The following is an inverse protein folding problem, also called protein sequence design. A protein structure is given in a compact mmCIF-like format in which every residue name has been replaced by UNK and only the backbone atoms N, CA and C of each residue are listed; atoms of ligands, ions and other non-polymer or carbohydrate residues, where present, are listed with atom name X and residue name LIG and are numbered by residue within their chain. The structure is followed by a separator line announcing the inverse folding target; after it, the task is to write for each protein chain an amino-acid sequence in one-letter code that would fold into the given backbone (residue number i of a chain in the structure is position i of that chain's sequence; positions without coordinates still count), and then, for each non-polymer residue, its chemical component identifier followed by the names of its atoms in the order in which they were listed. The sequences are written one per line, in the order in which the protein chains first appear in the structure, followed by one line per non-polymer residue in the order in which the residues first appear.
data_IF_753909779550
#
_entry.id   IF_753909779550
#
_cell.length_a   1.000
_cell.length_b   1.000
_cell.length_c   1.000
_cell.angle_alpha   90.00
_cell.angle_beta   90.00
_cell.angle_gamma   90.00
#
_symmetry.space_group_name_H-M   'P 1'
#
loop_
_entity.id
_entity.type
_entity.pdbx_description
1 polymer ?
#
# COMPACT_ATOMS: atom_id res chain seq x y z
N UNK A 1 10.55 19.64 6.41
CA UNK A 1 9.66 18.86 5.74
C UNK A 1 9.92 17.50 6.07
N UNK A 2 9.21 17.00 6.97
CA UNK A 2 8.69 15.66 7.46
C UNK A 2 7.63 16.15 8.87
N UNK A 3 6.29 16.20 8.11
CA UNK A 3 4.98 15.37 9.61
C UNK A 3 5.31 14.07 9.19
N UNK A 4 5.93 12.84 10.36
CA UNK A 4 5.42 11.90 10.28
C UNK A 4 5.09 11.78 11.90
N UNK A 5 3.75 11.85 11.96
CA UNK A 5 2.94 10.87 12.93
C UNK A 5 3.05 9.56 12.70
N UNK A 6 3.53 8.64 13.45
CA UNK A 6 3.95 7.27 13.19
C UNK A 6 2.32 6.50 13.76
N UNK A 7 1.70 5.69 13.30
CA UNK A 7 0.54 4.98 13.65
C UNK A 7 1.04 3.43 13.73
N UNK A 8 1.79 2.99 14.16
CA UNK A 8 1.72 1.25 14.91
C UNK A 8 0.61 0.63 14.83
N UNK A 9 0.20 -0.20 13.50
CA UNK A 9 -0.65 -0.88 13.29
C UNK A 9 -1.33 -0.90 12.12
N UNK A 10 -0.60 -0.33 10.64
CA UNK A 10 -0.94 -0.78 9.26
C UNK A 10 0.59 -0.18 8.60
N UNK A 11 1.30 -0.90 8.12
CA UNK A 11 2.30 -0.63 6.67
C UNK A 11 1.77 0.52 5.83
N UNK A 12 2.22 1.86 6.38
CA UNK A 12 2.21 3.07 5.68
C UNK A 12 1.81 2.75 3.82
N UNK A 13 0.80 3.58 3.53
CA UNK A 13 1.21 3.41 1.55
C UNK A 13 2.48 3.48 0.94
N UNK A 14 3.08 3.95 1.82
CA UNK A 14 4.56 4.82 1.05
C UNK A 14 5.44 3.32 1.60
N UNK A 15 5.37 2.48 2.69
CA UNK A 15 6.53 1.55 3.00
C UNK A 15 5.58 0.44 2.81
N UNK A 16 4.48 0.14 1.98
CA UNK A 16 3.82 -0.80 1.27
C UNK A 16 4.33 -1.28 -0.30
N UNK A 17 4.49 0.38 -1.15
CA UNK A 17 4.76 0.24 -2.01
C UNK A 17 6.52 0.19 -2.14
N UNK A 18 7.49 0.55 -1.11
CA UNK A 18 8.58 0.42 -1.15
C UNK A 18 8.65 -1.21 -0.78
N UNK A 19 7.73 -2.20 0.11
CA UNK A 19 7.80 -3.31 0.67
C UNK A 19 7.31 -4.18 -1.12
N UNK A 20 6.55 -3.58 -1.73
CA UNK A 20 6.17 -4.00 -3.72
C UNK A 20 7.61 -4.01 -3.91
N UNK A 21 8.25 -2.65 -3.95
CA UNK A 21 9.47 -2.35 -5.04
C UNK A 21 10.70 -3.54 -4.46
N UNK A 22 10.43 -3.66 -3.47
CA UNK A 22 11.53 -4.67 -3.03
C UNK A 22 11.16 -6.42 -3.44
N UNK A 23 9.81 -6.47 -3.23
CA UNK A 23 9.17 -8.10 -3.66
C UNK A 23 9.81 -7.89 -5.55
N UNK A 24 9.35 -6.79 -6.30
CA UNK A 24 9.53 -6.35 -7.63
C UNK A 24 11.08 -6.60 -7.79
N UNK A 25 12.10 -6.56 -7.39
CA UNK A 25 13.46 -7.09 -6.90
C UNK A 25 13.79 -7.92 -6.77
N UNK A 26 13.33 -8.17 -6.02
CA UNK A 26 13.30 -10.16 -6.12
C UNK A 26 13.42 -10.98 -6.71
N UNK A 27 12.13 -10.93 -7.24
CA UNK A 27 11.49 -11.77 -8.19
C UNK A 27 12.04 -11.31 -10.04
N UNK A 28 12.74 -10.35 -10.18
CA UNK A 28 13.87 -10.51 -11.34
C UNK A 28 15.01 -10.44 -11.28
N UNK A 29 15.36 -11.35 -9.65
CA UNK A 29 16.60 -11.79 -9.35
C UNK A 29 16.93 -13.47 -10.04
N UNK A 30 17.66 -13.65 -10.63
CA UNK A 30 18.19 -14.52 -11.52
C UNK A 30 18.46 -16.14 -10.87
N UNK A 31 18.60 -16.04 -9.51
CA UNK A 31 18.69 -17.12 -8.41
C UNK A 31 17.37 -17.66 -7.86
N UNK A 32 16.16 -17.17 -7.95
CA UNK A 32 15.42 -17.16 -6.71
C UNK A 32 14.19 -18.72 -7.11
N UNK A 33 14.47 -18.98 -6.12
CA UNK A 33 13.78 -20.56 -5.65
C UNK A 33 11.64 -20.24 -6.45
N UNK A 34 10.99 -20.99 -6.69
CA UNK A 34 10.27 -21.16 -7.25
C UNK A 34 8.92 -21.03 -5.93
N UNK A 35 9.70 -21.70 -5.06
CA UNK A 35 8.67 -21.33 -3.85
C UNK A 35 9.15 -20.26 -3.24
N UNK A 36 9.80 -19.44 -2.88
CA UNK A 36 10.33 -18.17 -2.54
C UNK A 36 9.57 -17.32 -3.60
N UNK A 37 9.12 -17.30 -4.90
CA UNK A 37 8.72 -16.17 -5.46
C UNK A 37 7.10 -16.93 -5.40
N UNK A 38 6.30 -17.71 -5.42
CA UNK A 38 5.06 -17.91 -4.90
C UNK A 38 4.48 -16.94 -3.49
N UNK A 39 5.20 -17.38 -2.56
CA UNK A 39 5.25 -16.64 -1.28
C UNK A 39 5.61 -15.13 -1.07
N UNK A 40 6.43 -14.81 -2.16
CA UNK A 40 6.12 -12.90 -2.30
C UNK A 40 4.71 -12.59 -3.25
N UNK A 41 4.67 -13.02 -4.36
CA UNK A 41 3.43 -12.72 -4.98
C UNK A 41 2.47 -12.63 -4.17
N UNK A 42 2.08 -13.70 -2.95
CA UNK A 42 1.23 -13.21 -2.04
C UNK A 42 1.19 -12.95 -0.98
N UNK A 43 2.66 -11.98 -0.82
CA UNK A 43 2.76 -10.93 0.12
C UNK A 43 2.70 -9.81 -1.00
N UNK A 44 2.57 -9.90 -2.13
CA UNK A 44 2.06 -8.39 -2.87
C UNK A 44 1.13 -8.17 -3.00
N UNK A 45 -0.19 -9.22 -3.11
CA UNK A 45 -1.43 -9.42 -3.49
C UNK A 45 -2.17 -8.72 -2.08
N UNK A 46 -1.12 -8.84 -0.52
CA UNK A 46 -2.13 -8.43 0.28
C UNK A 46 -1.70 -6.85 0.47
N UNK A 47 -0.68 -6.56 0.34
CA UNK A 47 0.28 -4.74 -0.15
C UNK A 47 -0.64 -4.47 -0.99
N UNK A 48 -1.62 -4.70 -2.11
CA UNK A 48 -2.22 -4.38 -3.02
C UNK A 48 -3.17 -3.91 -3.00
N UNK A 49 -4.06 -4.71 -1.47
CA UNK A 49 -5.34 -4.81 -0.95
C UNK A 49 -5.17 -4.13 -0.10
N UNK A 50 -4.66 -3.95 0.80
CA UNK A 50 -4.48 -3.08 1.78
C UNK A 50 -4.27 -1.42 1.15
N UNK A 51 -3.28 -1.50 -0.11
CA UNK A 51 -3.29 -0.08 -0.46
C UNK A 51 -4.61 0.40 -1.17
N UNK A 52 -5.17 -0.59 -1.63
CA UNK A 52 -7.08 -0.45 -2.51
C UNK A 52 -7.90 0.18 -1.43
N UNK A 53 -7.94 -0.69 -0.26
CA UNK A 53 -8.54 -0.32 0.99
C UNK A 53 -8.58 1.07 1.40
N UNK A 54 -7.16 1.73 1.90
CA UNK A 54 -6.69 3.00 1.98
C UNK A 54 -6.74 4.31 0.84
N UNK A 55 -6.62 4.09 -0.33
CA UNK A 55 -7.49 4.74 -1.48
C UNK A 55 -8.64 4.74 -1.40
N UNK A 56 -9.75 3.90 -0.97
CA UNK A 56 -11.16 4.04 -1.00
C UNK A 56 -11.36 4.82 0.05
N UNK A 57 -10.84 4.47 1.39
CA UNK A 57 -11.12 5.35 2.65
C UNK A 57 -10.67 7.03 1.89
N UNK A 58 -9.46 7.35 1.28
CA UNK A 58 -9.48 8.42 1.18
C UNK A 58 -10.02 9.35 0.28
N UNK A 59 -10.28 8.42 -0.58
CA UNK A 59 -11.54 8.82 -2.14
C UNK A 59 -12.51 9.14 -1.05
N UNK A 60 -13.43 8.03 -0.37
CA UNK A 60 -14.89 8.73 1.18
C UNK A 60 -14.44 10.17 1.50
N UNK A 61 -13.00 10.03 2.43
CA UNK A 61 -12.89 10.55 3.18
C UNK A 61 -13.26 12.47 2.82
N UNK A 62 -12.05 12.59 1.03
CA UNK A 62 -12.37 13.58 0.18
C UNK A 62 -14.14 14.04 -0.30
N UNK A 63 -15.01 12.81 -0.89
CA UNK A 63 -16.13 12.88 -1.16
C UNK A 63 -17.08 13.35 -0.13
N UNK A 64 -17.03 13.30 1.17
CA UNK A 64 -17.40 14.21 2.61
C UNK A 64 -17.25 15.23 2.60
N UNK A 65 -16.19 15.49 2.47
CA UNK A 65 -15.42 17.18 2.52
C UNK A 65 -16.28 18.06 1.59
N UNK A 66 -15.73 17.75 0.12
CA UNK A 66 -16.58 18.36 -0.97
C UNK A 66 -18.53 18.28 -0.63
N UNK A 67 -18.72 17.01 -0.33
CA UNK A 67 -20.17 17.24 -0.42
C UNK A 67 -20.57 18.60 0.70
N UNK A 68 -19.79 18.38 2.00
CA UNK A 68 -19.95 19.60 2.77
C UNK A 68 -19.41 21.36 2.61
N UNK A 69 -18.82 21.67 1.54
CA UNK A 69 -18.22 22.57 1.09
C UNK A 69 -19.98 22.67 0.25
N UNK A 70 -19.89 21.87 -0.51
CA UNK A 70 -21.67 22.05 -1.47
C UNK A 70 -22.58 22.38 -0.88
N UNK A 71 -22.55 22.26 0.22
CA UNK A 71 -23.86 22.56 1.20
C UNK A 71 -24.05 23.65 2.39
N UNK A 72 -22.53 24.47 2.19
CA UNK A 72 -22.15 25.88 2.70
C UNK A 72 -22.77 26.40 1.62
#
# INVERSE_FOLDING_TARGET
MSDQPGTDDGVGYAAALEELQQILTELEAESVDVDHLAARVERADRLIRLCRDRLEAATLKVQRVVDALDRA
#
